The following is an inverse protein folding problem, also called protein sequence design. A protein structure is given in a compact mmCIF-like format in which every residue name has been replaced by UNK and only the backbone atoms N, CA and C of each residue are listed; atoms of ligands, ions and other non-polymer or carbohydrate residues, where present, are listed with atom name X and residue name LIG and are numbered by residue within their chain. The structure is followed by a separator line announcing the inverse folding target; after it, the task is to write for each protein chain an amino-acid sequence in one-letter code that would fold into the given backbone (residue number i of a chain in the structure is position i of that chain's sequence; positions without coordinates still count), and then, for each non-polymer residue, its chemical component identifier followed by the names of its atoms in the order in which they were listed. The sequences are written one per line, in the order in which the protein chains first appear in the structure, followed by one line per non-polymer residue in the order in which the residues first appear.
data_IF_611718840740
#
_entry.id   IF_611718840740
#
_cell.length_a   1.000
_cell.length_b   1.000
_cell.length_c   1.000
_cell.angle_alpha   90.00
_cell.angle_beta   90.00
_cell.angle_gamma   90.00
#
_symmetry.space_group_name_H-M   'P 1'
#
loop_
_entity.id
_entity.type
_entity.pdbx_description
1 polymer ?
#
# COMPACT_ATOMS: atom_id res chain seq x y z
N UNK A 1 44.23 -33.22 8.52
CA UNK A 1 42.28 -33.59 7.93
C UNK A 1 41.43 -32.50 8.59
N UNK A 2 41.69 -30.97 8.52
CA UNK A 2 40.88 -30.15 7.62
C UNK A 2 39.38 -30.16 7.45
N UNK A 3 40.20 -29.06 8.02
CA UNK A 3 38.49 -27.60 8.33
C UNK A 3 38.09 -27.20 7.22
N UNK A 4 36.97 -27.50 6.40
CA UNK A 4 36.39 -26.46 5.33
C UNK A 4 35.63 -25.20 5.82
N UNK A 5 36.38 -24.28 5.07
CA UNK A 5 35.56 -22.81 5.58
C UNK A 5 34.74 -22.53 3.93
N UNK A 6 33.95 -22.31 3.69
CA UNK A 6 32.86 -21.99 2.82
C UNK A 6 33.14 -20.63 2.66
N UNK A 7 34.04 -20.13 2.47
CA UNK A 7 34.09 -18.72 1.57
C UNK A 7 34.56 -18.79 0.34
N UNK A 8 33.27 -18.90 -0.58
CA UNK A 8 33.53 -19.20 -1.86
C UNK A 8 32.06 -18.50 -3.06
N UNK A 9 32.14 -16.65 -2.25
CA UNK A 9 31.24 -16.07 -3.30
C UNK A 9 32.48 -14.93 -3.46
N UNK A 10 32.62 -15.29 -5.20
CA UNK A 10 33.87 -14.26 -5.45
C UNK A 10 33.10 -12.81 -5.70
N UNK A 11 34.14 -11.77 -5.70
CA UNK A 11 33.55 -10.36 -5.61
C UNK A 11 32.53 -10.28 -6.54
N UNK A 12 31.09 -9.57 -6.57
CA UNK A 12 30.31 -9.16 -7.82
C UNK A 12 30.82 -8.00 -8.98
N UNK A 13 30.80 -8.69 -10.08
CA UNK A 13 31.60 -7.53 -11.20
C UNK A 13 30.80 -6.43 -10.85
N UNK A 14 31.87 -5.63 -11.18
CA UNK A 14 31.81 -3.68 -10.66
C UNK A 14 30.86 -2.98 -11.36
N UNK A 15 30.68 -3.76 -12.54
CA UNK A 15 29.51 -3.57 -13.64
C UNK A 15 27.71 -3.23 -12.98
N UNK A 16 28.05 -4.20 -12.60
CA UNK A 16 26.75 -4.14 -11.55
C UNK A 16 26.05 -3.32 -10.25
N UNK A 17 27.12 -2.64 -10.04
CA UNK A 17 27.21 -1.39 -8.57
C UNK A 17 27.00 -0.44 -9.26
N UNK A 18 27.82 -0.06 -10.40
CA UNK A 18 27.17 0.79 -10.99
C UNK A 18 26.27 1.34 -11.97
N UNK A 19 25.36 -0.11 -12.39
CA UNK A 19 24.41 0.09 -12.99
C UNK A 19 22.87 0.39 -11.61
N UNK A 20 23.10 0.31 -10.35
CA UNK A 20 22.60 0.30 -9.26
C UNK A 20 22.45 1.88 -8.60
N UNK A 21 23.79 2.42 -8.97
CA UNK A 21 23.89 3.58 -8.55
C UNK A 21 23.20 5.10 -9.49
N UNK A 22 23.22 4.36 -10.97
CA UNK A 22 22.53 4.76 -11.93
C UNK A 22 20.81 5.05 -11.52
N UNK A 23 20.76 3.93 -11.79
CA UNK A 23 18.76 3.31 -11.20
C UNK A 23 18.78 4.40 -10.01
N UNK A 24 19.43 4.53 -9.13
CA UNK A 24 19.06 5.19 -7.91
C UNK A 24 18.80 6.55 -8.16
N UNK A 25 19.79 7.04 -8.60
CA UNK A 25 19.75 8.29 -9.69
C UNK A 25 18.91 8.96 -10.36
N UNK A 26 18.63 7.89 -11.16
CA UNK A 26 17.47 8.32 -12.14
C UNK A 26 16.14 7.94 -11.39
N UNK A 27 15.53 7.18 -10.57
CA UNK A 27 15.05 7.51 -9.74
C UNK A 27 14.71 8.90 -8.76
N UNK A 28 15.56 9.24 -7.86
CA UNK A 28 15.87 9.77 -7.13
C UNK A 28 15.65 11.17 -8.02
N UNK A 29 15.74 11.68 -9.32
CA UNK A 29 15.94 12.73 -9.85
C UNK A 29 14.72 12.89 -10.56
N UNK A 30 13.93 11.56 -10.68
CA UNK A 30 12.27 11.60 -11.36
C UNK A 30 11.27 12.01 -10.20
N UNK A 31 11.62 10.87 -8.97
CA UNK A 31 11.14 11.83 -7.66
C UNK A 31 11.29 13.29 -6.97
N UNK A 32 12.36 13.93 -7.09
CA UNK A 32 12.49 15.45 -7.00
C UNK A 32 11.84 16.16 -7.88
N UNK A 33 11.79 16.00 -9.47
CA UNK A 33 11.18 16.78 -10.74
C UNK A 33 9.58 16.39 -10.32
N UNK A 34 9.16 15.48 -9.72
CA UNK A 34 7.28 15.33 -9.38
C UNK A 34 7.21 15.96 -8.36
N UNK A 35 8.26 16.44 -7.44
CA UNK A 35 7.84 16.78 -6.52
C UNK A 35 7.43 18.54 -6.35
N UNK A 36 8.49 19.23 -7.68
CA UNK A 36 8.43 20.30 -7.98
C UNK A 36 6.86 20.67 -8.41
N UNK A 37 6.58 19.94 -9.63
CA UNK A 37 5.04 20.35 -9.58
C UNK A 37 4.11 20.60 -9.00
N UNK A 38 4.03 20.66 -7.86
CA UNK A 38 2.90 20.64 -7.15
C UNK A 38 2.54 21.91 -6.18
N UNK A 39 3.73 22.91 -6.23
CA UNK A 39 3.42 24.26 -5.30
C UNK A 39 3.11 25.08 -6.08
N UNK A 40 1.70 25.03 -6.95
CA UNK A 40 1.14 26.35 -7.46
C UNK A 40 -0.69 26.20 -7.02
N UNK A 41 -0.55 26.65 -5.97
CA UNK A 41 -2.23 26.71 -5.19
C UNK A 41 -2.18 27.55 -3.97
N UNK A 42 -2.18 28.80 -3.96
CA UNK A 42 -2.50 29.91 -3.73
C UNK A 42 -4.07 29.73 -2.71
N UNK A 43 -4.51 29.06 -1.94
CA UNK A 43 -5.13 29.12 -0.99
C UNK A 43 -6.20 27.91 -1.28
N UNK A 44 -5.79 27.04 -2.58
CA UNK A 44 -7.06 25.93 -2.94
C UNK A 44 -6.68 24.21 -1.94
N UNK A 45 -5.57 24.49 -0.88
CA UNK A 45 -4.85 23.53 -0.39
C UNK A 45 -5.80 23.28 1.08
N UNK A 46 -6.70 24.37 1.53
CA UNK A 46 -6.71 24.62 3.07
C UNK A 46 -8.02 23.27 3.26
N UNK A 47 -8.45 22.89 2.72
CA UNK A 47 -10.09 22.43 2.08
C UNK A 47 -9.58 20.69 1.82
N UNK A 48 -10.58 19.73 1.88
CA UNK A 48 -10.62 18.34 0.90
C UNK A 48 -11.79 18.90 0.33
N UNK A 49 -12.66 19.46 0.21
CA UNK A 49 -13.81 19.87 -0.59
C UNK A 49 -13.67 20.93 -1.64
N UNK A 50 -12.39 21.34 -1.35
CA UNK A 50 -12.20 22.27 -2.46
C UNK A 50 -11.30 22.11 -3.61
N UNK A 51 -12.02 21.93 -4.68
CA UNK A 51 -11.70 22.06 -5.83
C UNK A 51 -10.06 23.23 -6.57
N UNK A 52 -9.04 22.58 -6.67
CA UNK A 52 -8.22 23.70 -7.61
C UNK A 52 -8.72 23.94 -9.23
N UNK A 53 -8.17 24.98 -9.98
CA UNK A 53 -9.02 25.74 -11.05
C UNK A 53 -8.67 24.10 -12.03
N UNK A 54 -7.79 23.29 -12.12
CA UNK A 54 -7.46 22.74 -12.68
C UNK A 54 -8.32 20.96 -12.30
N UNK A 55 -8.90 20.99 -11.58
CA UNK A 55 -9.90 19.79 -11.28
C UNK A 55 -9.46 18.69 -10.15
N UNK A 56 -8.36 19.06 -9.65
CA UNK A 56 -7.57 17.76 -8.35
C UNK A 56 -8.06 18.94 -7.07
N UNK A 57 -7.75 18.00 -6.42
CA UNK A 57 -7.95 17.80 -4.72
C UNK A 57 -6.52 17.84 -4.32
N UNK A 58 -5.86 19.05 -3.73
CA UNK A 58 -3.96 19.02 -3.30
C UNK A 58 -4.69 18.24 -2.12
N UNK A 59 -5.27 17.89 -1.28
CA UNK A 59 -4.82 17.36 0.30
C UNK A 59 -4.91 15.86 -0.39
N UNK A 60 -5.77 15.55 -1.43
CA UNK A 60 -5.51 13.66 -1.42
C UNK A 60 -4.14 13.38 -2.05
N UNK A 61 -3.42 14.62 -2.97
CA UNK A 61 -2.41 14.46 -3.31
C UNK A 61 -1.10 14.58 -2.13
N UNK A 62 -1.14 15.94 -1.40
CA UNK A 62 -0.43 15.59 -0.33
C UNK A 62 -0.32 14.12 0.77
N UNK A 63 -1.65 13.49 0.52
CA UNK A 63 -1.75 11.97 1.62
C UNK A 63 -1.19 10.86 0.65
N UNK A 64 -1.26 11.24 -0.57
CA UNK A 64 -0.66 9.82 -1.58
C UNK A 64 1.02 10.14 -1.16
N UNK A 65 1.30 11.22 -1.40
CA UNK A 65 2.98 11.43 -1.17
C UNK A 65 3.17 11.35 -0.03
N UNK A 66 2.63 11.15 1.63
CA UNK A 66 2.88 10.46 2.47
C UNK A 66 3.27 9.45 2.50
N UNK A 67 1.98 8.70 2.07
CA UNK A 67 2.43 6.87 1.75
C UNK A 67 3.30 6.74 0.42
N UNK A 68 3.58 7.68 -0.55
CA UNK A 68 4.76 7.11 -0.88
C UNK A 68 6.15 7.40 -0.29
N UNK A 69 6.41 7.88 0.71
CA UNK A 69 7.43 7.91 1.77
C UNK A 69 7.23 6.76 2.84
N UNK A 70 6.47 5.77 2.76
CA UNK A 70 6.37 4.68 3.76
C UNK A 70 7.17 3.51 3.38
N UNK A 71 7.57 2.95 4.47
CA UNK A 71 8.41 1.74 3.71
C UNK A 71 7.75 0.91 3.07
N UNK A 72 8.35 -0.22 2.10
CA UNK A 72 7.07 -0.66 1.20
C UNK A 72 6.73 -2.17 1.09
N UNK A 73 5.69 -2.29 0.46
CA UNK A 73 4.70 -2.95 1.15
C UNK A 73 4.69 -3.80 -0.74
N UNK A 74 4.66 -5.02 -0.58
CA UNK A 74 4.34 -5.84 -1.76
C UNK A 74 2.94 -6.64 -1.79
N UNK A 75 2.48 -7.26 -3.08
CA UNK A 75 1.56 -8.51 -2.38
C UNK A 75 1.51 -8.92 -4.28
N UNK A 76 1.75 -9.98 -4.09
CA UNK A 76 1.71 -11.16 -5.73
C UNK A 76 0.72 -11.82 -5.10
N UNK A 77 -0.37 -11.85 -6.52
CA UNK A 77 -0.93 -13.19 -7.07
C UNK A 77 -0.38 -14.07 -8.00
N UNK A 78 -0.50 -14.92 -6.91
CA UNK A 78 -0.37 -16.74 -7.90
C UNK A 78 -0.99 -17.71 -8.27
N UNK A 79 -1.24 -18.05 -9.19
CA UNK A 79 -2.20 -19.38 -9.88
C UNK A 79 -3.02 -19.94 -8.33
N UNK A 80 -2.19 -20.57 -7.20
CA UNK A 80 -2.55 -21.01 -6.24
C UNK A 80 -2.61 -20.41 -4.64
N UNK A 81 -2.67 -18.92 -4.95
CA UNK A 81 -2.58 -17.89 -3.73
C UNK A 81 -2.09 -16.47 -3.70
N UNK A 82 -2.07 -16.23 -2.67
CA UNK A 82 -1.15 -14.78 -2.63
C UNK A 82 -0.57 -14.86 -1.44
N UNK A 83 1.09 -13.96 -1.68
CA UNK A 83 1.71 -13.60 -1.25
C UNK A 83 1.85 -12.16 -0.86
N UNK A 84 2.16 -11.40 0.62
CA UNK A 84 2.09 -10.15 0.69
C UNK A 84 3.26 -10.38 1.75
N UNK A 85 4.35 -9.15 1.51
CA UNK A 85 5.71 -8.91 2.27
C UNK A 85 5.51 -7.18 2.34
N UNK A 86 5.95 -6.97 3.68
CA UNK A 86 6.09 -5.66 4.48
C UNK A 86 7.30 -5.80 4.39
N UNK A 87 8.23 -4.54 4.22
CA UNK A 87 9.28 -4.00 4.76
C UNK A 87 9.14 -3.39 6.46
N UNK A 88 9.77 -3.83 7.36
CA UNK A 88 9.59 -3.36 8.17
C UNK A 88 11.26 -2.84 8.90
N UNK A 89 10.99 -1.47 8.87
CA UNK A 89 12.54 -0.70 9.26
C UNK A 89 12.42 -1.02 10.75
N UNK A 90 13.91 -1.77 11.58
CA UNK A 90 14.15 -1.81 12.59
C UNK A 90 14.68 -0.58 13.65
N UNK A 91 13.84 0.67 13.92
CA UNK A 91 14.79 1.77 13.92
C UNK A 91 15.41 1.77 15.38
N UNK A 92 15.28 0.52 16.24
CA UNK A 92 16.18 0.38 17.21
C UNK A 92 16.24 -0.72 17.83
N UNK A 93 17.53 -1.22 18.87
CA UNK A 93 17.25 -2.45 18.82
C UNK A 93 16.78 -2.95 20.21
N UNK A 94 15.96 -1.78 21.15
CA UNK A 94 15.34 -1.97 22.13
C UNK A 94 13.70 -2.73 21.35
N UNK A 95 13.78 -2.09 19.97
CA UNK A 95 12.55 -2.77 19.37
C UNK A 95 12.16 -4.48 19.18
N UNK A 96 10.93 -4.46 20.45
CA UNK A 96 10.59 -6.58 20.19
C UNK A 96 10.70 -6.65 19.06
N UNK A 97 11.01 -8.01 18.42
CA UNK A 97 10.81 -8.32 16.96
C UNK A 97 9.78 -9.27 17.16
N UNK A 98 8.77 -8.70 16.18
CA UNK A 98 7.35 -8.56 15.91
C UNK A 98 5.97 -7.94 16.63
N UNK A 99 6.93 -6.65 16.80
CA UNK A 99 6.34 -5.42 17.41
C UNK A 99 5.34 -4.89 16.39
N UNK A 100 4.82 -3.83 16.05
CA UNK A 100 4.33 -2.85 14.81
C UNK A 100 3.89 -3.73 13.65
N UNK A 101 3.24 -4.76 13.48
CA UNK A 101 2.67 -5.31 12.71
C UNK A 101 1.92 -4.75 11.36
N UNK A 102 2.28 -4.32 10.27
CA UNK A 102 1.07 -3.78 9.34
C UNK A 102 0.53 -4.83 8.35
N UNK A 103 0.69 -5.90 8.44
CA UNK A 103 0.37 -7.27 8.35
C UNK A 103 -1.08 -7.60 8.95
N UNK A 104 -2.38 -7.96 8.59
CA UNK A 104 -3.46 -8.12 9.29
C UNK A 104 -4.44 -9.23 8.25
N UNK A 105 -4.47 -9.87 9.40
CA UNK A 105 -5.95 -11.03 9.45
C UNK A 105 -6.97 -9.89 9.65
N UNK A 106 -7.92 -10.36 8.41
CA UNK A 106 -9.53 -9.30 8.42
C UNK A 106 -10.51 -10.63 8.28
N UNK A 107 -10.05 -11.69 7.58
CA UNK A 107 -11.26 -12.62 8.20
C UNK A 107 -10.36 -14.09 7.93
N UNK A 108 -10.40 -15.03 7.59
CA UNK A 108 -9.57 -16.21 7.63
C UNK A 108 -9.48 -16.68 5.92
N UNK A 109 -10.19 -16.34 5.37
CA UNK A 109 -10.06 -15.88 3.70
C UNK A 109 -9.17 -14.67 3.39
N UNK A 110 -9.11 -13.89 3.72
CA UNK A 110 -8.77 -12.55 3.41
C UNK A 110 -7.27 -11.94 4.47
N UNK A 111 -6.72 -10.69 4.12
CA UNK A 111 -5.41 -10.12 4.52
C UNK A 111 -5.36 -8.83 4.25
N UNK A 112 -5.34 -8.21 4.78
CA UNK A 112 -4.53 -6.63 4.77
C UNK A 112 -3.20 -6.37 4.61
N UNK A 113 -2.26 -5.59 4.17
CA UNK A 113 -1.20 -5.15 4.47
C UNK A 113 -1.21 -3.58 3.79
N UNK A 114 -1.03 -2.57 4.97
CA UNK A 114 -0.95 -1.34 5.24
C UNK A 114 0.33 -0.49 4.61
N UNK A 115 0.16 0.09 3.68
CA UNK A 115 0.80 1.34 3.39
C UNK A 115 0.73 2.63 4.27
N UNK A 116 2.25 3.11 4.75
CA UNK A 116 1.84 5.17 5.20
C UNK A 116 1.86 4.88 6.48
N UNK A 117 0.35 5.53 7.14
CA UNK A 117 0.46 5.95 8.30
C UNK A 117 0.32 4.71 9.03
N UNK A 118 0.62 4.25 10.41
CA UNK A 118 0.25 2.32 10.82
C UNK A 118 -1.28 2.86 11.60
N UNK A 119 -1.18 4.71 11.85
CA UNK A 119 -2.48 4.82 12.77
C UNK A 119 -3.61 4.50 12.15
N UNK A 120 -3.89 5.44 10.97
CA UNK A 120 -4.59 5.29 9.85
C UNK A 120 -5.12 3.58 9.97
N UNK A 121 -3.77 3.34 9.27
CA UNK A 121 -4.30 1.84 8.65
C UNK A 121 -4.91 0.83 9.75
N UNK A 122 -4.58 1.05 11.03
CA UNK A 122 -5.24 0.37 12.10
C UNK A 122 -6.76 0.57 12.16
N UNK A 123 -7.47 1.95 11.93
CA UNK A 123 -8.59 2.07 11.97
C UNK A 123 -9.41 1.38 10.76
N UNK A 124 -8.57 1.57 9.17
CA UNK A 124 -8.82 0.71 8.42
C UNK A 124 -9.35 -0.56 8.14
N UNK A 125 -8.38 -1.28 8.91
CA UNK A 125 -8.03 -2.89 9.40
C UNK A 125 -9.48 -3.21 10.62
N UNK A 126 -9.94 -2.31 11.21
CA UNK A 126 -10.72 -2.04 12.70
C UNK A 126 -12.09 -2.65 11.95
N UNK A 127 -12.13 -1.50 10.79
CA UNK A 127 -13.08 -1.15 9.99
C UNK A 127 -13.49 -2.48 8.94
N UNK A 128 -12.56 -3.05 7.93
CA UNK A 128 -12.46 -3.36 7.60
C UNK A 128 -13.17 -5.30 8.08
N UNK A 129 -12.83 -5.53 9.50
CA UNK A 129 -13.06 -6.91 10.02
C UNK A 129 -14.49 -6.99 10.82
N UNK A 130 -14.95 -5.01 10.96
CA UNK A 130 -16.42 -5.43 11.46
C UNK A 130 -17.33 -5.72 10.15
N UNK A 131 -16.78 -4.80 8.94
CA UNK A 131 -17.78 -4.89 8.19
C UNK A 131 -17.89 -6.50 7.54
N UNK A 132 -16.71 -7.20 7.29
CA UNK A 132 -16.24 -8.50 7.23
C UNK A 132 -17.24 -9.52 8.09
N UNK A 133 -17.15 -9.02 9.50
CA UNK A 133 -18.29 -9.95 10.16
C UNK A 133 -19.60 -9.32 10.21
N UNK A 134 -20.09 -8.31 9.86
CA UNK A 134 -21.49 -8.16 9.61
C UNK A 134 -22.38 -8.64 8.83
N UNK A 135 -21.36 -8.55 7.28
CA UNK A 135 -21.53 -9.41 6.41
C UNK A 135 -21.71 -10.98 6.34
N UNK A 136 -20.90 -11.91 7.10
CA UNK A 136 -21.06 -12.90 7.78
C UNK A 136 -22.41 -13.38 8.54
N UNK A 137 -22.16 -12.36 9.69
CA UNK A 137 -23.93 -12.12 10.43
C UNK A 137 -25.34 -12.24 9.62
N UNK A 138 -24.99 -11.25 8.60
CA UNK A 138 -26.59 -11.16 7.79
C UNK A 138 -26.43 -12.10 6.34
N UNK A 139 -25.47 -12.46 6.00
CA UNK A 139 -25.60 -13.58 4.58
C UNK A 139 -25.34 -14.86 4.62
N UNK A 140 -24.75 -15.26 5.87
CA UNK A 140 -24.11 -16.86 6.45
C UNK A 140 -23.24 -17.12 5.78
N UNK A 141 -22.78 -16.14 4.60
CA UNK A 141 -21.24 -16.67 3.76
C UNK A 141 -20.50 -16.03 4.27
N UNK A 142 -19.21 -16.29 3.71
CA UNK A 142 -17.54 -15.21 4.23
C UNK A 142 -18.10 -14.24 3.01
N UNK A 143 -17.56 -12.81 2.87
CA UNK A 143 -17.21 -11.95 2.50
C UNK A 143 -17.08 -12.00 1.14
N UNK A 144 -17.05 -11.79 -0.04
CA UNK A 144 -15.85 -11.56 -1.34
C UNK A 144 -15.13 -10.78 -1.24
N UNK A 145 -14.06 -11.40 -2.12
CA UNK A 145 -13.06 -10.14 -1.44
C UNK A 145 -13.08 -8.59 -2.47
N UNK A 146 -14.04 -8.67 -3.35
CA UNK A 146 -14.32 -8.06 -4.09
C UNK A 146 -15.50 -6.76 -3.03
N UNK A 147 -16.28 -6.82 -2.84
CA UNK A 147 -17.40 -6.39 -1.93
C UNK A 147 -16.28 -5.90 -0.77
N UNK A 148 -15.46 -6.72 -0.33
CA UNK A 148 -14.85 -5.87 0.99
C UNK A 148 -13.46 -4.65 0.33
N UNK A 149 -13.44 -5.27 -0.77
CA UNK A 149 -12.42 -3.97 -1.12
C UNK A 149 -13.31 -2.90 -1.53
N UNK A 150 -14.55 -2.95 -2.48
CA UNK A 150 -15.33 -1.91 -2.71
C UNK A 150 -16.05 -1.26 -1.38
N UNK A 151 -16.33 -1.82 -0.03
CA UNK A 151 -16.81 -1.22 1.04
C UNK A 151 -15.62 -0.65 1.65
N UNK A 152 -14.18 -0.78 1.46
CA UNK A 152 -13.30 -0.05 2.27
C UNK A 152 -12.90 0.99 1.40
N UNK A 153 -12.67 0.75 0.24
CA UNK A 153 -12.77 2.16 -0.54
C UNK A 153 -13.90 3.40 -0.66
N UNK A 154 -15.32 2.71 -0.17
CA UNK A 154 -16.29 3.84 -0.12
C UNK A 154 -16.37 4.09 1.10
N UNK A 155 -15.06 3.67 2.57
CA UNK A 155 -15.32 4.57 3.83
C UNK A 155 -13.92 5.04 3.69
N UNK A 156 -12.56 5.09 2.21
CA UNK A 156 -11.68 6.04 2.76
C UNK A 156 -11.79 6.65 1.73
N UNK A 157 -13.07 7.04 0.88
CA UNK A 157 -13.49 7.93 -0.34
C UNK A 157 -14.52 8.66 0.55
N UNK A 158 -14.90 8.38 1.72
CA UNK A 158 -16.12 9.44 2.66
C UNK A 158 -14.99 10.16 3.54
N UNK A 159 -14.05 9.93 3.99
CA UNK A 159 -13.35 10.61 4.36
C UNK A 159 -12.45 11.88 3.51
N UNK A 160 -13.17 11.86 2.24
CA UNK A 160 -12.24 12.57 1.48
C UNK A 160 -13.69 14.02 0.95
N UNK A 161 -14.55 13.52 1.25
CA UNK A 161 -15.77 14.02 0.97
C UNK A 161 -16.36 15.21 1.85
N UNK A 162 -16.11 14.86 3.02
CA UNK A 162 -16.23 15.64 4.34
C UNK A 162 -15.13 16.81 4.95
N UNK A 163 -15.36 18.21 4.56
CA UNK A 163 -14.67 18.96 5.02
C UNK A 163 -13.96 19.11 6.45
N UNK A 164 -14.51 18.48 7.47
CA UNK A 164 -14.05 18.47 8.84
C UNK A 164 -13.04 16.88 9.19
N UNK A 165 -13.34 16.09 8.16
CA UNK A 165 -12.19 14.44 8.33
C UNK A 165 -11.12 15.18 6.95
N UNK A 166 -10.05 14.27 6.96
CA UNK A 166 -8.71 14.35 6.65
C UNK A 166 -8.49 13.29 5.39
N UNK A 167 -8.39 13.22 4.67
CA UNK A 167 -7.95 11.60 3.32
C UNK A 167 -6.77 11.17 4.34
N UNK A 168 -7.33 9.42 4.57
CA UNK A 168 -6.52 8.53 5.37
C UNK A 168 -5.12 8.89 4.59
N UNK A 169 -3.89 9.28 5.67
CA UNK A 169 -2.34 8.74 5.04
C UNK A 169 -2.06 7.82 4.84
N UNK A 170 -2.82 6.54 4.41
CA UNK A 170 -2.71 4.89 4.51
C UNK A 170 -3.10 4.40 2.93
N UNK A 171 -2.56 3.90 2.51
CA UNK A 171 -2.73 2.94 1.17
C UNK A 171 -2.69 1.29 1.67
N UNK A 172 -3.77 0.60 1.16
CA UNK A 172 -3.61 -0.55 1.25
C UNK A 172 -4.17 -1.91 0.11
N UNK A 173 -3.04 -2.67 0.63
CA UNK A 173 -3.22 -4.02 -0.30
C UNK A 173 -4.22 -4.84 0.58
N UNK A 174 -5.19 -5.37 -0.12
CA UNK A 174 -6.00 -6.54 0.54
C UNK A 174 -5.98 -7.82 -0.85
N UNK A 175 -5.64 -8.70 -0.21
CA UNK A 175 -5.76 -10.25 -0.45
C UNK A 175 -6.67 -10.94 -0.22
N UNK A 176 -6.99 -11.96 -1.05
CA UNK A 176 -8.13 -12.64 -0.34
C UNK A 176 -8.45 -13.79 -1.37
N UNK A 177 -8.64 -15.38 -0.72
CA UNK A 177 -9.06 -16.54 -1.37
C UNK A 177 -10.40 -16.65 -1.52
N UNK A 178 -11.19 -16.63 -2.93
CA UNK A 178 -12.46 -16.50 -3.09
C UNK A 178 -12.75 -17.76 -3.66
N UNK A 179 -13.91 -18.19 -3.87
CA UNK A 179 -14.59 -18.85 -5.17
C UNK A 179 -14.04 -18.81 -6.17
N UNK A 180 -14.23 -17.36 -6.93
CA UNK A 180 -13.37 -17.30 -8.35
C UNK A 180 -11.92 -17.06 -8.30
N UNK A 181 -11.16 -17.90 -7.38
CA UNK A 181 -9.93 -18.27 -7.02
C UNK A 181 -9.07 -16.84 -6.24
N UNK A 182 -7.86 -16.58 -6.13
CA UNK A 182 -6.98 -15.41 -5.10
C UNK A 182 -7.54 -14.23 -6.47
N UNK A 183 -7.65 -13.35 -5.61
CA UNK A 183 -7.49 -11.74 -5.87
C UNK A 183 -6.81 -10.74 -4.97
N UNK A 184 -6.32 -9.85 -5.57
CA UNK A 184 -5.44 -8.68 -5.19
C UNK A 184 -5.91 -7.80 -5.63
N UNK A 185 -6.17 -6.87 -4.70
CA UNK A 185 -6.93 -5.61 -4.46
C UNK A 185 -5.68 -4.46 -3.64
N UNK A 186 -5.46 -3.56 -4.49
CA UNK A 186 -5.35 -2.32 -4.34
C UNK A 186 -6.06 -0.96 -3.75
N UNK A 187 -6.36 -0.53 -2.71
CA UNK A 187 -7.04 0.48 -2.43
C UNK A 187 -6.17 2.04 -2.30
N UNK A 188 -6.49 3.26 -2.45
CA UNK A 188 -5.38 4.49 -2.64
C UNK A 188 -6.45 5.33 -1.83
N UNK A 189 -5.82 5.96 -1.12
CA UNK A 189 -6.28 7.06 -0.20
C UNK A 189 -7.55 8.23 -0.90
N UNK A 190 -7.61 7.86 -2.22
CA UNK A 190 -8.70 9.03 -2.94
C UNK A 190 -9.91 8.03 -2.71
N UNK A 191 -9.49 6.46 -1.90
CA UNK A 191 -11.08 6.06 -2.06
C UNK A 191 -11.26 5.06 -3.53
N UNK A 192 -10.57 4.94 -4.71
CA UNK A 192 -10.31 3.76 -5.59
C UNK A 192 -9.75 3.15 -5.24
N UNK A 193 -10.44 1.78 -5.67
CA UNK A 193 -9.58 0.49 -5.93
C UNK A 193 -9.47 0.11 -6.87
N UNK A 194 -8.37 -0.78 -7.00
CA UNK A 194 -7.37 -1.23 -8.19
C UNK A 194 -7.59 -3.12 -8.21
N UNK A 195 -7.26 -3.50 -9.45
CA UNK A 195 -7.31 -4.65 -8.86
C UNK A 195 -5.64 -5.67 -9.74
N UNK A 196 -4.78 -5.84 -9.04
CA UNK A 196 -3.84 -6.34 -9.74
C UNK A 196 -3.42 -7.54 -9.86
N UNK A 197 -2.26 -7.99 -10.54
CA UNK A 197 -1.66 -9.10 -10.05
C UNK A 197 -0.30 -9.48 -9.51
N UNK A 198 0.03 -8.14 -9.27
CA UNK A 198 1.58 -8.05 -8.56
C UNK A 198 1.10 -6.40 -8.12
N UNK A 199 1.21 -5.93 -6.61
CA UNK A 199 1.00 -4.41 -6.57
C UNK A 199 2.22 -4.15 -5.96
N UNK A 200 2.89 -3.31 -6.03
CA UNK A 200 4.41 -2.60 -5.02
C UNK A 200 3.86 -1.47 -4.92
N UNK A 201 3.86 -0.73 -3.24
CA UNK A 201 3.34 0.41 -2.54
C UNK A 201 4.44 1.36 -3.04
N UNK A 202 5.74 1.18 -3.27
CA UNK A 202 6.98 1.51 -3.81
C UNK A 202 7.13 2.51 -4.82
N UNK A 203 6.60 3.98 -4.22
CA UNK A 203 6.98 4.93 -5.64
C UNK A 203 6.53 5.17 -6.88
N UNK A 204 6.15 3.95 -7.21
CA UNK A 204 5.09 3.48 -8.24
C UNK A 204 4.49 1.87 -8.36
N UNK A 205 3.69 2.07 -8.37
CA UNK A 205 3.03 0.40 -8.90
C UNK A 205 3.02 0.88 -10.14
N UNK A 206 4.38 -0.70 -10.10
CA UNK A 206 5.02 -1.44 -11.85
C UNK A 206 3.93 -2.70 -11.49
N UNK A 207 2.48 -2.35 -11.80
CA UNK A 207 1.84 -3.77 -11.62
C UNK A 207 1.03 -3.62 -13.13
N UNK A 208 1.27 -4.69 -13.93
CA UNK A 208 1.10 -4.96 -14.51
C UNK A 208 -0.47 -5.36 -15.08
N UNK A 209 -1.76 -4.66 -15.84
CA UNK A 209 -3.20 -5.20 -15.69
C UNK A 209 -2.35 -6.61 -17.18
N UNK A 210 -2.41 -7.53 -16.64
CA UNK A 210 -2.70 -8.55 -17.82
C UNK A 210 -3.86 -8.62 -18.72
N UNK A 211 -3.90 -8.11 -19.64
CA UNK A 211 -4.95 -8.64 -20.71
C UNK A 211 -4.72 -10.39 -20.61
#
# INVERSE_FOLDING_TARGET
MGGGSVDGLGPFPSVCLEKKEKLQYLYKKTKAAKRAKYFSGGGYDLSVTTFSPDGRVFQIEYAAKAVDNSGTVIGIKCKDGIVMGVEKLIASKMMLPGSNRRIHSVHRHSGMAVAGLAADGRQIVARAKSEATNYQSVYGEPIPVKELAERVASYVHLCTLYWWLRPFGCGIILGGYDRDGPQLYMVEPSGISYIFWCCNWEGKASCQNGN
#
